data_IF_163982325814
#
_entry.id   IF_163982325814
#
_cell.length_a   1.000
_cell.length_b   1.000
_cell.length_c   1.000
_cell.angle_alpha   90.00
_cell.angle_beta   90.00
_cell.angle_gamma   90.00
#
_symmetry.space_group_name_H-M   'P 1'
#
loop_
_entity.id
_entity.type
_entity.pdbx_description
1 polymer ?
#
# COMPACT_ATOMS: atom_id res chain seq x y z
N UNK A 1 -14.38 -2.86 -6.76
CA UNK A 1 -12.96 -2.94 -7.51
C UNK A 1 -11.69 -2.19 -7.03
N UNK A 2 -10.57 -2.70 -6.88
CA UNK A 2 -9.66 -1.49 -6.40
C UNK A 2 -9.31 -0.74 -7.73
N UNK A 3 -8.83 0.10 -7.44
CA UNK A 3 -8.26 1.30 -8.52
C UNK A 3 -7.40 2.06 -7.88
N UNK A 4 -6.26 2.29 -8.95
CA UNK A 4 -5.46 3.64 -8.50
C UNK A 4 -5.10 4.54 -9.67
N UNK A 5 -4.47 5.70 -9.04
CA UNK A 5 -4.46 7.18 -10.06
C UNK A 5 -3.61 6.90 -10.86
N UNK A 6 -2.84 6.21 -10.82
CA UNK A 6 -1.34 5.81 -11.48
C UNK A 6 -0.53 4.16 -11.48
N UNK A 7 -0.39 3.60 -12.78
CA UNK A 7 -0.24 2.27 -12.46
C UNK A 7 -1.65 1.54 -12.58
N UNK A 8 -0.86 0.45 -11.90
CA UNK A 8 -2.18 -0.43 -12.08
C UNK A 8 -1.97 -1.53 -10.33
N UNK A 9 -2.56 -1.69 -9.94
CA UNK A 9 -3.02 -2.73 -8.37
C UNK A 9 -3.00 -4.25 -8.75
N UNK A 10 -2.45 -4.77 -8.05
CA UNK A 10 -2.60 -6.66 -8.16
C UNK A 10 -3.13 -6.77 -6.91
N UNK A 11 -3.59 -7.70 -6.41
CA UNK A 11 -4.00 -8.37 -5.45
C UNK A 11 -4.06 -9.86 -5.41
N UNK A 12 -3.04 -9.90 -3.96
CA UNK A 12 -2.66 -11.19 -3.89
C UNK A 12 -3.38 -12.28 -3.61
N UNK A 13 -4.01 -13.58 -4.16
CA UNK A 13 -4.93 -14.23 -3.77
C UNK A 13 -4.77 -15.11 -2.85
N UNK A 14 -3.62 -15.03 -2.24
CA UNK A 14 -3.46 -15.87 -0.89
C UNK A 14 -3.12 -15.05 0.61
N UNK A 15 -2.78 -13.86 0.11
CA UNK A 15 -2.74 -13.05 0.98
C UNK A 15 -3.74 -11.60 0.79
N UNK A 16 -4.82 -11.96 0.68
CA UNK A 16 -5.43 -10.87 0.21
C UNK A 16 -5.26 -9.32 1.27
N UNK A 17 -4.67 -9.72 2.43
CA UNK A 17 -4.74 -8.33 3.30
C UNK A 17 -3.03 -7.49 2.79
N UNK A 18 -2.27 -8.54 1.43
CA UNK A 18 -1.23 -7.48 0.50
C UNK A 18 -1.64 -7.08 -0.53
N UNK A 19 -1.50 -6.27 -0.99
CA UNK A 19 -1.97 -5.46 -2.64
C UNK A 19 -0.55 -4.79 -3.41
N UNK A 20 -0.30 -4.77 -4.08
CA UNK A 20 0.63 -4.67 -5.06
C UNK A 20 0.38 -3.18 -5.75
N UNK A 21 1.24 -1.73 -5.74
CA UNK A 21 0.85 -1.12 -6.84
C UNK A 21 2.39 -0.82 -7.51
N UNK A 22 2.27 -1.62 -8.75
CA UNK A 22 2.89 -1.00 -10.08
C UNK A 22 2.95 0.06 -10.69
N UNK A 23 4.17 1.00 -10.34
CA UNK A 23 4.20 2.52 -11.24
C UNK A 23 5.31 2.42 -11.78
N UNK A 24 5.53 2.96 -13.14
CA UNK A 24 6.22 3.47 -14.20
C UNK A 24 7.09 4.27 -14.01
N UNK A 25 6.15 5.41 -13.79
CA UNK A 25 6.64 6.64 -13.32
C UNK A 25 6.45 7.07 -11.61
N UNK A 26 6.53 7.79 -11.14
CA UNK A 26 6.65 7.43 -9.78
C UNK A 26 6.13 9.35 -9.76
N UNK A 27 4.47 9.57 -9.42
CA UNK A 27 4.24 10.90 -8.66
C UNK A 27 4.16 11.39 -7.74
N UNK A 28 4.30 12.90 -7.43
CA UNK A 28 4.35 12.70 -5.73
C UNK A 28 3.39 12.09 -4.93
N UNK A 29 2.49 11.83 -5.80
CA UNK A 29 1.38 11.28 -4.47
C UNK A 29 0.39 10.51 -5.63
N UNK A 30 -0.61 9.61 -5.02
CA UNK A 30 -1.29 8.48 -5.60
C UNK A 30 -1.95 8.18 -4.59
N UNK A 31 -3.90 8.34 -5.49
CA UNK A 31 -5.09 7.97 -4.92
C UNK A 31 -5.04 6.37 -4.93
N UNK A 32 -5.35 5.50 -3.78
CA UNK A 32 -5.71 4.22 -4.33
C UNK A 32 -7.22 4.36 -3.62
N UNK A 33 -8.73 3.34 -3.98
CA UNK A 33 -10.06 3.89 -4.01
C UNK A 33 -10.65 2.26 -3.97
N UNK A 34 -11.36 1.86 -3.14
CA UNK A 34 -12.08 0.81 -3.12
C UNK A 34 -11.39 -0.18 -2.01
N UNK A 35 -10.72 0.57 -0.91
CA UNK A 35 -10.32 -0.22 -0.11
C UNK A 35 -11.43 0.44 1.00
N UNK A 36 -11.91 -0.75 2.39
CA UNK A 36 -12.81 -0.39 2.98
C UNK A 36 -12.37 -0.07 4.35
N UNK A 37 -10.66 -0.11 4.52
CA UNK A 37 -10.28 0.29 5.59
C UNK A 37 -8.74 0.96 5.67
N UNK A 38 -8.23 1.68 6.64
CA UNK A 38 -7.22 1.96 6.66
C UNK A 38 -6.06 1.01 6.58
N UNK A 39 -4.91 0.76 5.71
CA UNK A 39 -4.15 0.14 5.72
C UNK A 39 -3.30 0.20 6.92
N UNK A 40 -2.36 -0.97 7.77
CA UNK A 40 -1.79 -0.76 8.80
C UNK A 40 0.02 -0.46 8.38
N UNK A 41 0.01 -0.33 6.80
CA UNK A 41 1.12 0.43 6.58
C UNK A 41 1.21 -0.25 4.52
N UNK A 42 2.21 1.44 4.28
CA UNK A 42 2.29 1.30 2.96
C UNK A 42 3.97 1.41 2.69
N UNK A 43 4.67 0.67 1.75
CA UNK A 43 5.99 0.35 1.67
C UNK A 43 6.58 0.01 0.23
N UNK A 44 7.49 0.62 0.00
CA UNK A 44 8.32 0.06 -1.26
C UNK A 44 8.86 -1.17 -0.85
N UNK A 45 8.61 -2.07 -1.89
CA UNK A 45 9.30 -3.55 -1.43
C UNK A 45 10.35 -3.47 -1.39
N UNK A 46 11.35 -3.20 -2.39
CA UNK A 46 12.65 -3.27 -2.35
C UNK A 46 13.83 -2.87 -0.97
N UNK A 47 13.17 -1.90 -0.53
CA UNK A 47 14.14 -1.28 1.01
C UNK A 47 12.94 -1.68 2.09
N UNK A 48 12.04 -2.05 1.86
CA UNK A 48 10.95 -1.99 2.85
C UNK A 48 10.70 -0.73 3.51
N UNK A 49 11.17 0.62 2.63
CA UNK A 49 10.92 1.92 2.98
C UNK A 49 9.19 2.19 3.08
N UNK A 50 8.87 2.65 4.24
CA UNK A 50 7.45 3.27 4.72
C UNK A 50 7.23 4.59 4.21
N UNK A 51 6.31 4.32 3.65
CA UNK A 51 5.69 5.76 3.18
C UNK A 51 4.18 6.35 4.19
N UNK A 52 4.36 7.77 3.76
CA UNK A 52 3.25 8.46 4.16
C UNK A 52 1.93 8.20 3.52
N UNK A 53 0.90 8.18 4.36
CA UNK A 53 -0.20 7.75 3.81
C UNK A 53 -1.61 8.65 4.72
N UNK A 54 -2.38 8.40 4.44
CA UNK A 54 -3.55 8.87 4.99
C UNK A 54 -4.90 8.26 4.32
N UNK A 55 -5.94 7.75 4.82
CA UNK A 55 -7.52 7.70 4.74
C UNK A 55 -8.31 8.44 4.68
N UNK A 56 -9.49 9.24 3.41
CA UNK A 56 -10.25 9.80 4.47
C UNK A 56 -11.47 9.56 3.09
N UNK A 57 -12.72 9.57 3.26
CA UNK A 57 -13.58 8.86 2.60
C UNK A 57 -13.80 7.96 1.33
N UNK A 58 -13.11 7.30 2.28
CA UNK A 58 -13.41 5.64 1.44
C UNK A 58 -11.89 5.49 0.01
N UNK A 59 -11.07 6.63 0.25
CA UNK A 59 -9.72 6.96 -0.53
C UNK A 59 -8.38 7.33 0.63
N UNK A 60 -7.56 6.39 -0.12
CA UNK A 60 -6.51 5.55 0.61
C UNK A 60 -4.96 7.28 -0.34
N UNK A 61 -4.94 8.29 0.10
CA UNK A 61 -4.08 9.05 -0.54
C UNK A 61 -2.62 8.34 0.38
N UNK A 62 -1.63 8.36 -0.74
CA UNK A 62 -0.25 7.85 -0.47
C UNK A 62 1.30 9.10 -1.18
N UNK A 63 1.44 9.45 -0.42
CA UNK A 63 2.54 10.61 -0.49
C UNK A 63 3.74 9.80 -1.20
N UNK A 64 4.69 9.60 -1.97
CA UNK A 64 5.18 8.97 -2.80
C UNK A 64 7.06 9.71 -2.46
N UNK A 65 7.76 9.50 -2.15
CA UNK A 65 9.11 9.27 -1.98
C UNK A 65 9.71 8.71 -2.73
N UNK A 66 10.41 9.00 -3.42
CA UNK A 66 10.84 8.69 -5.01
C UNK A 66 12.67 7.60 -4.25
N UNK A 67 12.24 6.17 -4.70
CA UNK A 67 13.94 5.66 -3.96
C UNK A 67 14.93 6.08 -5.02
N UNK A 68 16.09 5.77 -4.03
CA UNK A 68 17.64 6.06 -4.57
C UNK A 68 17.03 5.45 -5.70
N UNK A 69 16.83 4.16 -6.10
CA UNK A 69 17.59 3.52 -6.90
C UNK A 69 16.33 3.24 -8.50
N UNK A 70 16.84 3.32 -9.23
CA UNK A 70 16.05 3.34 -10.80
C UNK A 70 15.90 1.85 -11.50
N UNK A 71 14.70 1.73 -11.22
CA UNK A 71 14.27 0.48 -11.82
C UNK A 71 12.78 0.98 -12.45
N UNK A 72 12.78 0.28 -14.10
CA UNK A 72 11.50 0.88 -14.75
C UNK A 72 10.17 0.42 -14.26
N UNK A 73 10.14 -0.52 -13.07
CA UNK A 73 8.53 -0.63 -12.36
C UNK A 73 9.06 -0.32 -11.02
N UNK A 74 8.58 0.57 -10.41
CA UNK A 74 8.32 0.41 -8.81
C UNK A 74 7.45 -0.18 -7.84
N UNK A 75 7.39 -0.59 -6.94
CA UNK A 75 6.37 -1.60 -6.47
C UNK A 75 6.47 -0.97 -5.18
N UNK A 76 5.25 -0.77 -5.00
CA UNK A 76 4.59 -0.31 -3.47
C UNK A 76 3.57 -1.87 -3.03
N UNK A 77 4.08 -2.06 -1.71
CA UNK A 77 2.82 -3.03 -1.09
C UNK A 77 1.98 -2.16 -0.06
N UNK A 78 0.94 -2.06 -0.43
CA UNK A 78 -0.27 -1.97 0.62
C UNK A 78 -0.67 -3.18 1.91
N UNK A 79 -0.73 -3.04 2.73
CA UNK A 79 -0.86 -3.99 3.75
C UNK A 79 -1.75 -3.73 4.67
N UNK A 80 -2.97 -4.40 4.35
CA UNK A 80 -4.39 -4.07 5.01
C UNK A 80 -4.36 -4.71 6.97
N UNK A 81 -4.85 -4.30 7.48
CA UNK A 81 -5.54 -4.38 8.36
C UNK A 81 -5.62 -5.42 8.73
N UNK A 82 -5.25 -6.57 9.46
CA UNK A 82 -5.56 -8.01 9.51
C UNK A 82 -6.48 -8.00 10.81
N UNK A 83 -7.37 -8.76 10.93
CA UNK A 83 -8.35 -8.66 12.54
C UNK A 83 -7.22 -9.39 13.23
N UNK A 84 -6.56 -10.46 13.24
CA UNK A 84 -5.29 -10.68 14.20
C UNK A 84 -4.48 -9.55 15.01
N UNK A 85 -4.07 -8.25 14.48
CA UNK A 85 -3.48 -7.41 14.46
C UNK A 85 -4.17 -6.96 15.68
N UNK A 86 -5.60 -7.03 15.93
CA UNK A 86 -6.94 -6.03 17.22
C UNK A 86 -6.62 -7.41 18.41
N UNK A 87 -5.73 -8.73 18.21
CA UNK A 87 -5.79 -9.50 19.03
C UNK A 87 -4.57 -9.91 20.30
N UNK A 88 -4.61 -8.03 21.19
CA UNK A 88 -3.36 -7.85 22.01
C UNK A 88 -3.40 -8.64 23.54
N UNK A 89 -2.56 -9.07 23.36
CA UNK A 89 -2.39 -9.59 25.31
C UNK A 89 -3.16 -10.96 25.28
N UNK A 90 -2.29 -12.42 25.03
CA UNK A 90 -2.25 -13.27 25.78
C UNK A 90 -0.78 -12.82 26.89
N UNK A 91 -1.35 -13.08 27.93
CA UNK A 91 -0.10 -12.74 29.27
C UNK A 91 0.01 -14.79 29.19
N UNK A 92 1.57 -15.03 29.54
CA UNK A 92 1.83 -16.35 29.42
C UNK A 92 2.74 -16.76 30.79
#
# INVERSE_FOLDING_TARGET
PLTVSDGFILENRHADYQKYVFLKDIPAKIVVEGLDKEPNRVEWIEHRTELDFAMKDGKLTINLIKPDDVFDWNVLRIQAHRPEDNIIHTEF
#
